data_IF_083028547593
#
_entry.id   IF_083028547593
#
_cell.length_a   1.000
_cell.length_b   1.000
_cell.length_c   1.000
_cell.angle_alpha   90.00
_cell.angle_beta   90.00
_cell.angle_gamma   90.00
#
_symmetry.space_group_name_H-M   'P 1'
#
loop_
_entity.id
_entity.type
_entity.pdbx_description
1 polymer ?
#
# COMPACT_ATOMS: atom_id res chain seq x y z
N UNK A 1 5.88 1.26 -1.59
CA UNK A 1 6.14 0.51 -0.16
C UNK A 1 6.87 -0.39 -0.82
N UNK A 2 8.33 -0.63 -0.32
CA UNK A 2 9.11 -1.78 -0.69
C UNK A 2 9.00 -2.94 -0.37
N UNK A 3 8.45 -2.56 0.82
CA UNK A 3 8.41 -3.68 1.79
C UNK A 3 7.44 -5.42 1.37
N UNK A 4 6.19 -4.85 0.62
CA UNK A 4 5.11 -5.90 0.24
C UNK A 4 6.53 -7.03 -1.13
N UNK A 5 7.34 -5.91 -1.68
CA UNK A 5 8.00 -6.58 -3.04
C UNK A 5 9.55 -7.52 -2.60
N UNK A 6 9.75 -6.93 -1.16
CA UNK A 6 10.83 -7.58 -0.24
C UNK A 6 10.12 -9.39 0.27
N UNK A 7 8.91 -9.59 0.52
CA UNK A 7 8.42 -10.17 0.65
C UNK A 7 8.88 -11.32 1.78
N UNK A 8 9.63 -10.71 3.28
CA UNK A 8 10.25 -11.15 3.94
C UNK A 8 9.64 -12.69 4.44
N UNK A 9 8.20 -12.81 4.53
CA UNK A 9 7.61 -13.96 5.20
C UNK A 9 7.17 -14.49 4.38
N UNK A 10 6.75 -15.87 4.67
CA UNK A 10 6.01 -16.71 4.23
C UNK A 10 4.52 -16.98 3.53
N UNK A 11 3.73 -15.84 4.46
CA UNK A 11 2.42 -15.28 4.40
C UNK A 11 1.94 -14.25 4.89
N UNK A 12 1.29 -13.55 4.58
CA UNK A 12 0.47 -12.09 5.48
C UNK A 12 1.23 -11.14 4.70
N UNK A 13 2.78 -10.79 4.30
CA UNK A 13 3.00 -9.72 3.72
C UNK A 13 1.82 -8.50 3.48
N UNK A 14 0.67 -9.00 2.73
CA UNK A 14 -0.37 -7.66 2.32
C UNK A 14 -0.92 -7.24 3.82
N UNK A 15 -0.94 -8.10 4.67
CA UNK A 15 -1.72 -7.64 5.99
C UNK A 15 -0.79 -7.37 6.79
N UNK A 16 0.17 -7.09 7.17
CA UNK A 16 1.69 -6.57 7.37
C UNK A 16 2.00 -5.08 7.02
N UNK A 17 1.75 -5.38 5.41
CA UNK A 17 2.44 -4.10 4.91
C UNK A 17 1.22 -3.13 5.12
N UNK A 18 0.21 -3.19 5.32
CA UNK A 18 -1.16 -2.58 5.49
C UNK A 18 -1.10 -1.96 7.10
N UNK A 19 -1.05 -2.84 7.38
CA UNK A 19 -0.54 -2.08 9.35
C UNK A 19 0.25 -1.24 9.14
N UNK A 20 1.70 -1.61 8.44
CA UNK A 20 2.98 -0.73 8.56
C UNK A 20 2.48 0.13 7.87
N UNK A 21 1.45 0.89 6.71
CA UNK A 21 1.12 1.95 6.33
C UNK A 21 0.17 2.82 7.46
N UNK A 22 -0.33 2.24 8.16
CA UNK A 22 -1.42 2.84 8.76
C UNK A 22 -0.21 3.74 9.81
N UNK A 23 0.44 2.63 10.81
CA UNK A 23 1.24 3.05 11.68
C UNK A 23 2.37 4.10 11.25
N UNK A 24 2.89 3.99 9.76
CA UNK A 24 3.51 5.00 9.31
C UNK A 24 2.53 6.83 9.35
N UNK A 25 1.36 6.26 8.84
CA UNK A 25 0.23 7.50 8.63
C UNK A 25 0.28 7.83 9.93
N UNK A 26 -0.04 7.43 11.02
CA UNK A 26 -0.33 7.73 12.37
C UNK A 26 0.95 8.62 12.82
N UNK A 27 2.16 8.04 12.73
CA UNK A 27 3.33 8.84 13.07
C UNK A 27 3.24 10.05 12.59
N UNK A 28 2.72 10.07 11.19
CA UNK A 28 2.72 11.55 10.44
C UNK A 28 1.91 12.33 11.14
N UNK A 29 0.94 12.14 11.91
CA UNK A 29 -0.12 13.00 12.35
C UNK A 29 -1.02 12.79 11.45
N UNK A 30 -1.76 11.77 10.48
CA UNK A 30 -2.47 11.37 9.84
C UNK A 30 -3.74 10.57 10.35
N UNK A 31 -4.56 10.31 10.37
CA UNK A 31 -5.58 9.13 10.64
C UNK A 31 -5.34 7.53 10.18
N UNK A 32 -5.93 6.13 10.49
CA UNK A 32 -6.18 4.69 9.62
C UNK A 32 -6.17 5.48 8.37
N UNK A 33 -5.71 4.70 7.69
CA UNK A 33 -6.06 5.28 6.04
C UNK A 33 -7.61 3.77 5.75
N UNK A 34 -8.30 4.52 4.64
CA UNK A 34 -9.16 3.60 3.87
C UNK A 34 -8.95 2.78 2.76
N UNK A 35 -8.66 1.45 3.29
CA UNK A 35 -8.39 0.77 2.13
C UNK A 35 -9.27 -0.07 1.53
N UNK A 36 -10.76 0.26 1.34
CA UNK A 36 -12.13 0.30 0.68
C UNK A 36 -11.82 0.45 -0.46
N UNK A 37 -11.62 1.99 -1.45
CA UNK A 37 -10.78 1.80 -2.84
C UNK A 37 -10.14 1.00 -3.34
N UNK A 38 -9.23 0.27 -2.51
CA UNK A 38 -8.19 -0.86 -3.03
C UNK A 38 -8.52 -2.43 -3.16
N UNK A 39 -9.51 -2.72 -2.00
CA UNK A 39 -10.28 -4.06 -1.89
C UNK A 39 -11.31 -3.81 -3.22
N UNK A 40 -12.25 -3.04 -3.61
CA UNK A 40 -13.45 -2.49 -4.51
C UNK A 40 -12.37 -2.77 -5.97
N UNK A 41 -11.08 -2.54 -6.04
CA UNK A 41 -10.31 -1.82 -7.20
C UNK A 41 -9.10 -3.14 -6.95
N UNK A 42 -8.40 -4.62 -6.77
CA UNK A 42 -7.84 -5.22 -6.55
C UNK A 42 -7.03 -5.91 -7.29
N UNK A 43 -7.57 -5.52 -8.70
CA UNK A 43 -6.46 -5.91 -9.92
C UNK A 43 -5.54 -4.86 -10.42
N UNK A 44 -6.09 -3.24 -10.07
CA UNK A 44 -5.40 -2.13 -9.94
C UNK A 44 -4.24 -2.05 -9.01
N UNK A 45 -4.86 -2.55 -7.52
CA UNK A 45 -3.80 -2.21 -6.57
C UNK A 45 -2.81 -3.71 -6.80
N UNK A 46 -2.69 -5.15 -7.29
CA UNK A 46 -1.79 -5.94 -7.76
C UNK A 46 -1.29 -5.43 -9.11
N UNK A 47 -1.56 -4.82 -10.22
CA UNK A 47 -1.07 -4.50 -10.99
C UNK A 47 0.41 -3.15 -10.86
N UNK A 48 -0.46 -2.12 -9.62
CA UNK A 48 0.59 -1.33 -9.07
C UNK A 48 1.85 -1.95 -8.39
N UNK A 49 1.51 -2.88 -8.03
CA UNK A 49 2.82 -3.81 -6.52
C UNK A 49 3.40 -4.29 -8.12
N UNK A 50 3.40 -4.78 -9.23
CA UNK A 50 3.81 -5.38 -9.87
C UNK A 50 4.87 -4.39 -10.49
N UNK A 51 4.13 -3.11 -11.25
CA UNK A 51 4.88 -2.01 -11.63
C UNK A 51 6.13 -1.51 -10.64
N UNK A 52 6.11 -1.53 -9.35
CA UNK A 52 7.04 -1.35 -8.20
C UNK A 52 8.31 -2.38 -8.59
N UNK A 53 8.35 -3.99 -8.94
CA UNK A 53 9.56 -4.42 -9.42
C UNK A 53 10.03 -4.04 -10.38
N UNK A 54 9.61 -3.00 -11.68
CA UNK A 54 9.77 -2.37 -12.53
C UNK A 54 10.61 -0.93 -12.25
N UNK A 55 10.52 -0.83 -10.75
CA UNK A 55 11.20 1.27 -10.44
C UNK A 55 9.88 1.65 -10.72
N UNK A 56 8.53 1.72 -11.40
CA UNK A 56 7.86 2.11 -11.42
C UNK A 56 7.32 2.60 -10.33
N UNK A 57 6.83 3.76 -9.52
CA UNK A 57 6.27 3.52 -8.38
C UNK A 57 4.63 4.45 -8.69
N UNK A 58 5.16 5.00 -9.72
CA UNK A 58 4.06 6.14 -9.79
C UNK A 58 2.80 5.81 -9.42
N UNK A 59 2.16 4.35 -9.87
CA UNK A 59 0.59 3.98 -9.51
C UNK A 59 0.59 3.62 -7.79
N UNK A 60 1.62 3.25 -7.09
CA UNK A 60 2.05 2.70 -5.68
C UNK A 60 1.63 4.39 -5.26
N UNK A 61 2.17 5.27 -5.75
CA UNK A 61 1.84 6.57 -5.03
C UNK A 61 0.69 6.92 -5.35
N UNK A 62 0.14 7.18 -6.33
CA UNK A 62 -1.61 7.52 -6.90
C UNK A 62 -2.43 6.80 -5.94
N UNK A 63 -2.07 5.68 -5.40
CA UNK A 63 -3.30 4.31 -4.67
C UNK A 63 -3.66 5.00 -3.14
N UNK A 64 -1.76 5.42 -2.38
CA UNK A 64 -1.82 5.67 -1.41
C UNK A 64 -2.15 7.47 -0.97
N UNK A 65 -2.41 8.00 -1.88
CA UNK A 65 -2.97 9.73 -2.66
C UNK A 65 -4.52 9.23 -2.00
N UNK A 66 -4.90 8.39 -2.82
CA UNK A 66 -6.74 7.97 -2.51
C UNK A 66 -6.92 7.89 -1.11
N UNK A 67 -6.54 7.36 -0.84
CA UNK A 67 -6.81 6.39 0.63
C UNK A 67 -5.65 7.66 1.96
N UNK A 68 -5.48 8.27 1.92
CA UNK A 68 -4.80 9.30 2.59
C UNK A 68 -5.87 9.93 3.55
N UNK A 69 -6.25 10.48 4.44
CA UNK A 69 -7.36 11.33 5.48
C UNK A 69 -6.68 12.65 4.99
N UNK A 70 -7.93 13.67 4.95
CA UNK A 70 -7.67 14.87 4.91
C UNK A 70 -6.68 15.62 6.07
#
# INVERSE_FOLDING_TARGET
MEFILIHPFREGNGRLSRLLCDVLAVLAGKGLLDYSLWDEHKAFYFKAIQAGVSGNYSPMMRLVSDILPD
#
